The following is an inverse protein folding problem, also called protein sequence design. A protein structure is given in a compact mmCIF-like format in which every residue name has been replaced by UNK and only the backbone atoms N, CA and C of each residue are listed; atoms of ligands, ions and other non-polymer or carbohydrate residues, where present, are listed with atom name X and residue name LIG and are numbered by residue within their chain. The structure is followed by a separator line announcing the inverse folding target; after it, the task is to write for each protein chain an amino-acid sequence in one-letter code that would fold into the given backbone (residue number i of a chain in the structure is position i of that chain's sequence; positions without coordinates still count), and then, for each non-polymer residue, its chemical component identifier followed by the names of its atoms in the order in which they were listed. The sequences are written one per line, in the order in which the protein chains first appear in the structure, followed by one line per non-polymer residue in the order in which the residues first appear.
data_IF_929547439299
#
_entry.id   IF_929547439299
#
_cell.length_a   1.000
_cell.length_b   1.000
_cell.length_c   1.000
_cell.angle_alpha   90.00
_cell.angle_beta   90.00
_cell.angle_gamma   90.00
#
_symmetry.space_group_name_H-M   'P 1'
#
loop_
_entity.id
_entity.type
_entity.pdbx_description
1 polymer ?
#
# COMPACT_ATOMS: atom_id res chain seq x y z
N UNK A 1 7.91 18.43 -41.26
CA UNK A 1 8.29 19.25 -40.16
C UNK A 1 7.14 18.63 -38.61
N UNK A 2 7.77 17.95 -37.93
CA UNK A 2 7.74 17.17 -36.01
C UNK A 2 7.00 18.64 -35.51
N UNK A 3 5.96 18.73 -35.33
CA UNK A 3 5.73 20.28 -34.66
C UNK A 3 6.42 20.11 -32.71
N UNK A 4 6.95 21.22 -32.59
CA UNK A 4 7.10 21.45 -31.61
C UNK A 4 6.22 20.91 -30.01
N UNK A 5 5.40 20.72 -30.26
CA UNK A 5 4.35 20.17 -29.15
C UNK A 5 5.04 18.33 -29.38
N UNK A 6 5.11 17.58 -30.31
CA UNK A 6 5.25 16.38 -30.25
C UNK A 6 6.87 16.31 -29.49
N UNK A 7 7.50 16.92 -29.37
CA UNK A 7 8.81 17.01 -28.77
C UNK A 7 9.05 17.11 -27.41
N UNK A 8 8.50 17.85 -26.94
CA UNK A 8 7.96 18.34 -25.54
C UNK A 8 7.31 16.59 -25.10
N UNK A 9 6.12 16.28 -25.83
CA UNK A 9 5.66 15.12 -25.05
C UNK A 9 6.80 13.92 -25.40
N UNK A 10 6.92 13.70 -26.29
CA UNK A 10 8.43 12.81 -26.29
C UNK A 10 9.56 13.06 -25.27
N UNK A 11 10.60 14.05 -24.87
CA UNK A 11 10.92 14.48 -23.58
C UNK A 11 10.51 14.04 -22.18
N UNK A 12 8.91 14.52 -22.18
CA UNK A 12 8.76 14.08 -21.08
C UNK A 12 7.91 12.87 -20.89
N UNK A 13 7.84 11.85 -21.79
CA UNK A 13 7.93 10.54 -21.78
C UNK A 13 9.04 9.42 -21.57
N UNK A 14 10.06 10.39 -22.18
CA UNK A 14 11.30 9.71 -21.52
C UNK A 14 12.02 9.63 -20.26
N UNK A 15 11.45 10.94 -19.55
CA UNK A 15 12.04 11.41 -18.20
C UNK A 15 10.92 10.74 -17.30
N UNK A 16 9.88 10.38 -17.56
CA UNK A 16 9.00 9.26 -16.72
C UNK A 16 9.23 7.86 -16.75
N UNK A 17 9.61 7.74 -18.05
CA UNK A 17 10.64 6.44 -17.90
C UNK A 17 11.79 6.08 -17.15
N UNK A 18 12.72 6.75 -17.60
CA UNK A 18 13.86 7.12 -16.85
C UNK A 18 13.67 7.08 -15.17
N UNK A 19 12.62 7.88 -14.62
CA UNK A 19 12.23 8.02 -13.17
C UNK A 19 11.63 6.53 -12.79
N UNK A 20 10.82 5.86 -13.72
CA UNK A 20 9.84 4.33 -13.63
C UNK A 20 11.10 3.68 -12.85
N UNK A 21 12.28 3.46 -14.05
CA UNK A 21 13.09 2.61 -14.23
C UNK A 21 14.01 2.49 -13.11
N UNK A 22 14.22 4.37 -12.83
CA UNK A 22 15.53 4.25 -11.44
C UNK A 22 14.44 3.85 -9.76
N UNK A 23 13.20 3.82 -9.75
CA UNK A 23 12.40 3.66 -8.44
C UNK A 23 12.41 2.45 -8.54
N UNK A 24 11.83 1.41 -9.90
CA UNK A 24 12.07 0.02 -9.59
C UNK A 24 13.24 -0.84 -9.08
N UNK A 25 14.39 0.01 -10.17
CA UNK A 25 16.00 -0.40 -10.10
C UNK A 25 16.27 -0.06 -8.37
N UNK A 26 15.72 0.98 -7.59
CA UNK A 26 16.31 1.35 -6.23
C UNK A 26 15.40 0.52 -5.24
N UNK A 27 14.35 -0.04 -5.89
CA UNK A 27 13.24 -1.01 -4.86
C UNK A 27 13.91 -2.05 -5.06
N UNK A 28 14.23 -2.96 -6.10
CA UNK A 28 14.83 -4.03 -5.94
C UNK A 28 16.09 -4.06 -5.37
N UNK A 29 17.12 -3.24 -5.52
CA UNK A 29 18.15 -3.02 -4.33
C UNK A 29 17.48 -3.29 -2.63
N UNK A 30 17.15 -2.40 -2.69
CA UNK A 30 16.45 -2.28 -1.49
C UNK A 30 15.82 -3.72 -0.79
N UNK A 31 15.43 -4.57 -1.99
CA UNK A 31 14.33 -5.66 -1.45
C UNK A 31 15.68 -7.03 -1.25
N UNK A 32 16.52 -6.81 -1.85
CA UNK A 32 17.47 -8.01 -2.00
C UNK A 32 18.54 -7.66 -0.93
N UNK A 33 18.84 -6.33 -0.76
CA UNK A 33 19.37 -5.59 0.90
C UNK A 33 18.98 -6.64 2.52
N UNK A 34 17.32 -6.00 2.06
CA UNK A 34 16.43 -6.51 3.34
C UNK A 34 16.70 -8.59 3.21
N UNK A 35 16.01 -8.99 2.09
CA UNK A 35 16.45 -10.49 1.90
C UNK A 35 17.37 -11.02 2.49
N UNK A 36 18.43 -10.49 2.19
CA UNK A 36 19.41 -11.26 3.19
C UNK A 36 20.11 -10.88 3.81
N UNK A 37 20.02 -9.42 4.69
CA UNK A 37 19.87 -8.95 5.51
C UNK A 37 18.80 -9.33 6.86
N UNK A 38 17.90 -10.02 6.41
CA UNK A 38 16.76 -10.52 7.29
C UNK A 38 17.14 -12.28 7.84
N UNK A 39 17.96 -13.25 6.32
CA UNK A 39 18.21 -14.07 6.89
C UNK A 39 19.45 -14.29 7.24
N UNK A 40 20.58 -13.84 6.93
CA UNK A 40 21.70 -13.35 7.49
C UNK A 40 22.42 -12.07 8.28
N UNK A 41 23.31 -12.13 8.80
CA UNK A 41 23.90 -10.86 9.29
C UNK A 41 23.96 -9.86 8.44
N UNK A 42 24.27 -8.49 8.60
CA UNK A 42 24.19 -6.97 7.63
C UNK A 42 25.91 -7.59 6.97
N UNK A 43 26.71 -8.18 8.08
CA UNK A 43 27.82 -8.66 7.06
C UNK A 43 27.63 -9.39 6.05
N UNK A 44 27.04 -10.15 5.79
CA UNK A 44 26.83 -10.99 4.95
C UNK A 44 26.27 -10.68 3.92
N UNK A 45 25.06 -9.31 3.91
CA UNK A 45 24.60 -8.48 3.19
C UNK A 45 25.40 -7.43 2.13
N UNK A 46 26.62 -7.30 3.24
CA UNK A 46 27.01 -6.62 2.55
C UNK A 46 28.33 -7.02 1.86
N UNK A 47 28.71 -8.75 2.17
CA UNK A 47 29.48 -8.90 1.10
C UNK A 47 28.68 -9.72 -0.42
N UNK A 48 27.20 -9.46 -0.39
CA UNK A 48 26.75 -10.11 -1.56
C UNK A 48 25.73 -8.92 -2.22
N UNK A 49 27.11 -8.21 -3.05
CA UNK A 49 26.41 -7.45 -4.02
C UNK A 49 25.17 -7.59 -4.91
N UNK A 50 24.26 -6.73 -5.08
CA UNK A 50 23.07 -6.38 -6.16
C UNK A 50 23.76 -7.00 -7.66
N UNK A 51 23.18 -7.62 -8.35
CA UNK A 51 23.80 -8.28 -9.60
C UNK A 51 24.00 -6.66 -10.36
N UNK A 52 25.40 -6.55 -10.76
CA UNK A 52 25.52 -5.55 -11.64
C UNK A 52 25.77 -4.10 -11.10
N UNK A 53 26.43 -4.54 -9.42
CA UNK A 53 26.67 -3.25 -8.69
C UNK A 53 28.24 -3.21 -8.23
N UNK A 54 29.18 -2.39 -8.44
CA UNK A 54 30.24 -2.46 -8.39
C UNK A 54 30.56 -2.84 -6.62
N UNK A 55 31.17 -3.13 -5.76
CA UNK A 55 31.10 -3.48 -4.26
C UNK A 55 31.18 -1.97 -3.39
N UNK A 56 32.25 -1.40 -4.05
CA UNK A 56 33.16 -0.27 -3.31
C UNK A 56 31.38 0.64 -3.17
N UNK A 57 30.71 0.73 -4.65
CA UNK A 57 29.24 1.30 -4.86
C UNK A 57 28.26 0.57 -3.56
N UNK A 58 28.32 -0.55 -3.96
CA UNK A 58 27.58 -1.18 -2.95
C UNK A 58 27.91 -1.22 -0.86
N UNK A 59 28.17 -1.12 -1.20
CA UNK A 59 28.98 -0.72 0.71
C UNK A 59 28.23 0.97 0.31
N UNK A 60 28.58 1.48 0.31
CA UNK A 60 27.68 3.12 0.18
C UNK A 60 26.54 2.92 0.28
N UNK A 61 25.45 1.57 -0.46
CA UNK A 61 24.16 1.84 -0.59
C UNK A 61 23.72 0.76 0.47
N UNK A 62 24.56 -0.15 0.88
CA UNK A 62 24.33 -1.08 2.85
C UNK A 62 24.50 0.04 3.59
N UNK A 63 25.54 0.98 3.71
CA UNK A 63 25.37 2.14 4.52
C UNK A 63 23.83 2.68 4.38
N UNK A 64 23.71 3.08 3.25
CA UNK A 64 22.53 4.15 3.00
C UNK A 64 21.21 3.39 3.35
N UNK A 65 21.22 2.12 3.26
CA UNK A 65 19.80 1.25 3.69
C UNK A 65 20.03 1.17 4.56
N UNK A 66 21.28 0.71 5.54
CA UNK A 66 21.19 0.50 7.32
C UNK A 66 21.06 1.96 8.20
N UNK A 67 21.25 3.16 7.42
CA UNK A 67 20.92 4.28 7.89
C UNK A 67 19.10 4.36 8.42
N UNK A 68 19.54 4.71 9.88
CA UNK A 68 18.40 4.97 10.31
C UNK A 68 17.19 6.32 9.07
N UNK A 69 17.94 7.05 8.73
CA UNK A 69 17.21 8.19 7.78
C UNK A 69 16.81 7.45 6.96
N UNK A 70 16.78 6.22 6.25
CA UNK A 70 16.07 5.55 5.44
C UNK A 70 15.16 4.80 5.87
N UNK A 71 14.88 4.66 6.85
CA UNK A 71 13.66 4.14 7.88
C UNK A 71 12.58 5.04 8.31
N UNK A 72 13.17 6.20 9.17
CA UNK A 72 12.70 7.11 9.62
C UNK A 72 11.77 7.98 8.69
N UNK A 73 11.37 8.82 8.87
CA UNK A 73 10.57 10.07 8.25
C UNK A 73 11.66 11.02 7.84
N UNK A 74 11.64 11.57 6.15
CA UNK A 74 13.09 12.33 6.16
C UNK A 74 12.53 14.04 6.43
N UNK A 75 11.60 14.06 7.50
CA UNK A 75 10.89 15.68 7.59
C UNK A 75 11.65 15.47 9.35
N UNK A 76 11.44 14.72 9.71
CA UNK A 76 10.89 14.24 11.11
C UNK A 76 12.52 13.86 11.97
N UNK A 77 13.18 12.47 10.96
CA UNK A 77 14.25 11.95 11.65
C UNK A 77 13.67 10.39 12.95
N UNK A 78 12.47 10.59 13.24
CA UNK A 78 11.57 9.61 14.13
C UNK A 78 11.49 8.70 12.96
N UNK A 79 11.92 6.93 13.87
CA UNK A 79 11.14 5.99 13.59
C UNK A 79 9.50 5.83 12.79
N UNK A 80 8.73 6.09 12.12
CA UNK A 80 7.65 6.32 11.99
C UNK A 80 6.81 5.14 11.99
N UNK A 81 6.10 4.59 12.88
CA UNK A 81 4.79 3.67 12.92
C UNK A 81 4.79 3.24 11.52
N UNK A 82 5.11 1.78 11.37
CA UNK A 82 4.50 1.21 9.65
C UNK A 82 2.38 1.83 9.04
N UNK A 83 1.88 2.00 10.19
CA UNK A 83 0.99 2.55 10.21
C UNK A 83 0.50 4.17 9.52
N UNK A 84 1.78 5.00 10.32
CA UNK A 84 2.07 6.62 9.97
C UNK A 84 2.95 6.30 8.70
N UNK A 85 3.71 5.83 8.45
CA UNK A 85 4.16 5.98 7.14
C UNK A 85 3.50 5.37 5.97
N UNK A 86 2.57 4.36 6.05
CA UNK A 86 1.57 4.01 5.20
C UNK A 86 0.66 5.07 4.51
N UNK A 87 0.08 5.93 5.70
CA UNK A 87 -0.74 7.19 5.94
C UNK A 87 -0.27 7.90 4.77
N UNK A 88 1.46 8.77 5.33
CA UNK A 88 1.83 9.59 4.55
C UNK A 88 1.70 9.04 3.04
N UNK A 89 2.04 8.25 2.33
CA UNK A 89 1.97 7.69 1.58
C UNK A 89 1.07 7.66 0.61
N UNK A 90 -0.20 7.30 1.01
CA UNK A 90 -1.26 6.48 0.67
C UNK A 90 -2.26 7.07 0.49
N UNK A 91 -2.41 8.34 1.76
CA UNK A 91 -3.09 9.03 2.07
C UNK A 91 -3.04 10.54 1.54
N UNK A 92 -3.55 11.13 0.52
CA UNK A 92 -3.45 12.32 -0.21
C UNK A 92 -4.87 13.32 -0.53
N UNK A 93 -4.83 14.62 0.01
CA UNK A 93 -6.23 14.99 -0.39
C UNK A 93 -7.08 15.35 0.20
N UNK A 94 -6.74 14.58 1.42
CA UNK A 94 -7.98 13.57 2.41
C UNK A 94 -8.71 12.56 1.80
N UNK A 95 -7.68 12.39 1.03
CA UNK A 95 -8.56 10.81 0.20
C UNK A 95 -7.41 9.69 0.70
N UNK A 96 -7.64 8.47 0.31
CA UNK A 96 -6.92 7.15 -0.66
C UNK A 96 -6.57 7.01 -1.79
N UNK A 97 -5.71 6.60 -2.08
CA UNK A 97 -5.10 6.47 -3.58
C UNK A 97 -5.94 5.40 -4.14
N UNK A 98 -6.21 4.47 -3.25
CA UNK A 98 -7.98 4.00 -3.72
C UNK A 98 -8.03 2.95 -2.83
N UNK A 99 -9.44 1.84 -3.12
CA UNK A 99 -10.00 1.44 -2.08
C UNK A 99 -9.06 0.09 -1.50
N UNK A 100 -8.06 -0.62 -2.34
CA UNK A 100 -7.13 -1.10 -1.80
C UNK A 100 -6.53 -0.95 -0.85
N UNK A 101 -5.60 0.40 -1.04
CA UNK A 101 -5.06 0.79 0.45
C UNK A 101 -5.67 1.41 1.23
N UNK A 102 -7.09 2.14 1.63
CA UNK A 102 -7.79 1.96 2.48
C UNK A 102 -8.11 0.86 3.15
N UNK A 103 -8.60 -0.05 2.52
CA UNK A 103 -9.29 -1.60 3.14
C UNK A 103 -7.54 -2.43 3.82
N UNK A 104 -6.54 -2.32 3.52
CA UNK A 104 -5.28 -2.31 4.03
C UNK A 104 -5.04 -1.79 4.99
N UNK A 105 -5.33 -0.09 5.36
CA UNK A 105 -5.17 0.52 6.16
C UNK A 105 -6.01 0.15 7.70
N UNK A 106 -7.31 -0.07 6.68
CA UNK A 106 -8.25 -0.21 8.36
C UNK A 106 -7.72 -1.55 9.27
N UNK A 107 -6.89 -2.25 8.00
CA UNK A 107 -6.66 -4.14 8.68
C UNK A 107 -5.37 -3.87 9.26
N UNK A 108 -4.54 -2.98 9.11
CA UNK A 108 -3.26 -3.02 9.64
C UNK A 108 -3.91 -2.34 11.05
N UNK A 109 -4.41 -1.29 11.12
CA UNK A 109 -5.03 -0.65 12.25
C UNK A 109 -5.67 -1.20 13.53
N UNK A 110 -6.47 -2.38 12.99
CA UNK A 110 -7.38 -3.42 13.67
C UNK A 110 -6.49 -4.21 14.47
N UNK A 111 -5.39 -4.59 13.69
CA UNK A 111 -4.24 -5.79 14.38
C UNK A 111 -3.63 -4.51 15.40
N UNK A 112 -3.04 -3.70 14.85
CA UNK A 112 -2.01 -2.82 16.13
C UNK A 112 -3.11 -2.42 17.36
N UNK A 113 -4.43 -1.81 17.22
CA UNK A 113 -5.48 -2.34 18.14
C UNK A 113 -5.56 -3.01 19.22
N UNK A 114 -5.91 -4.43 18.62
CA UNK A 114 -5.63 -5.43 19.12
C UNK A 114 -4.63 -5.90 20.06
N UNK A 115 -3.36 -5.78 19.32
CA UNK A 115 -2.16 -5.78 20.31
C UNK A 115 -1.94 -5.00 21.54
N UNK A 116 -2.08 -3.76 21.33
CA UNK A 116 -2.08 -2.45 22.07
C UNK A 116 -3.04 -3.27 23.18
N UNK A 117 -4.64 -3.62 23.08
CA UNK A 117 -5.34 -3.39 23.73
C UNK A 117 -5.06 -5.07 24.91
N UNK A 118 -4.11 -6.18 24.16
CA UNK A 118 -4.08 -7.32 24.85
C UNK A 118 -2.53 -6.80 26.01
N UNK A 119 -1.78 -6.17 24.88
CA UNK A 119 -0.68 -5.38 26.18
C UNK A 119 -0.94 -4.85 27.21
N UNK A 120 -2.42 -4.47 27.21
CA UNK A 120 -2.82 -3.22 28.43
C UNK A 120 -3.58 -4.21 29.21
N UNK A 121 -4.50 -5.22 29.00
CA UNK A 121 -4.87 -6.33 29.55
C UNK A 121 -4.21 -7.04 30.43
N UNK A 122 -2.31 -7.43 29.57
CA UNK A 122 -1.51 -8.11 30.76
C UNK A 122 -1.19 -7.15 31.67
N UNK A 123 -0.67 -5.97 31.37
CA UNK A 123 -0.31 -5.08 32.27
C UNK A 123 -0.99 -5.06 33.64
N UNK A 124 -2.49 -5.36 33.31
CA UNK A 124 -3.72 -5.39 34.73
C UNK A 124 -3.53 -6.48 35.49
N UNK A 125 -2.74 -7.76 34.78
CA UNK A 125 -3.00 -9.01 35.62
C UNK A 125 -2.03 -9.10 36.42
N UNK A 126 -0.67 -8.83 35.53
CA UNK A 126 0.67 -8.85 36.71
C UNK A 126 0.49 -7.75 37.99
N UNK A 127 -0.57 -6.51 37.95
CA UNK A 127 -0.90 -5.57 39.43
C UNK A 127 -1.47 -6.67 40.31
N UNK A 128 -2.25 -7.61 39.93
CA UNK A 128 -3.20 -8.26 40.50
C UNK A 128 -2.16 -9.30 42.04
N UNK A 129 -2.07 -8.68 43.27
CA UNK A 129 -1.39 -10.25 43.97
C UNK A 129 -2.52 -11.25 44.17
N UNK A 130 -1.76 -12.52 44.15
CA UNK A 130 -2.68 -13.54 43.80
C UNK A 130 -3.12 -14.12 45.33
N UNK A 131 -3.80 -13.21 46.17
CA UNK A 131 -4.42 -13.76 47.50
C UNK A 131 -5.82 -13.24 47.95
N UNK A 132 -6.61 -12.97 46.83
CA UNK A 132 -8.02 -12.90 46.78
C UNK A 132 -8.28 -13.82 45.58
N UNK A 133 -8.35 -15.58 45.07
CA UNK A 133 -9.07 -15.80 44.02
C UNK A 133 -10.10 -16.51 44.86
N UNK A 134 -11.31 -15.80 44.74
CA UNK A 134 -12.37 -16.79 44.66
C UNK A 134 -13.88 -16.05 44.09
N UNK A 135 -13.60 -17.00 42.83
CA UNK A 135 -14.81 -17.18 42.11
C UNK A 135 -15.62 -15.73 41.51
N UNK A 136 -15.30 -15.57 40.06
CA UNK A 136 -16.44 -15.08 39.13
C UNK A 136 -16.21 -15.92 37.78
N UNK A 137 -16.79 -16.72 37.45
CA UNK A 137 -17.32 -17.48 36.25
C UNK A 137 -18.80 -16.44 35.71
N UNK A 138 -18.23 -15.28 35.22
CA UNK A 138 -18.78 -14.48 34.38
C UNK A 138 -18.49 -14.76 32.51
N UNK A 139 -18.78 -15.43 32.00
CA UNK A 139 -18.23 -15.95 30.68
C UNK A 139 -17.91 -14.56 30.06
N UNK A 140 -16.83 -14.45 29.03
CA UNK A 140 -16.82 -12.80 27.69
C UNK A 140 -18.36 -12.68 27.81
N UNK A 141 -18.66 -11.33 28.27
CA UNK A 141 -19.32 -9.95 27.61
C UNK A 141 -19.55 -10.43 25.84
N UNK A 142 -20.40 -10.70 25.49
CA UNK A 142 -20.85 -11.26 23.93
C UNK A 142 -20.59 -9.44 23.61
N UNK A 143 -19.57 -9.32 22.93
CA UNK A 143 -19.56 -8.03 22.28
C UNK A 143 -20.22 -7.48 21.12
N UNK A 144 -21.22 -7.09 21.55
CA UNK A 144 -22.60 -6.30 20.63
C UNK A 144 -21.76 -5.56 19.27
N UNK A 145 -21.32 -6.14 18.50
CA UNK A 145 -20.70 -5.46 17.26
C UNK A 145 -21.36 -4.10 16.74
N UNK A 146 -22.42 -4.38 16.94
CA UNK A 146 -23.60 -3.34 16.31
C UNK A 146 -23.85 -2.50 17.08
N UNK A 147 -23.36 -2.02 18.41
CA UNK A 147 -23.33 -1.34 19.80
C UNK A 147 -22.05 -0.44 19.27
N UNK A 148 -20.83 -1.36 19.08
CA UNK A 148 -19.04 -0.61 18.73
C UNK A 148 -19.65 0.29 17.22
N UNK A 149 -20.46 -0.71 16.30
CA UNK A 149 -20.19 0.70 15.17
C UNK A 149 -21.16 1.58 15.17
N UNK A 150 -22.11 1.62 16.39
CA UNK A 150 -23.12 2.70 16.28
C UNK A 150 -22.65 3.74 16.95
N UNK A 151 -21.39 3.66 18.10
CA UNK A 151 -20.96 4.45 18.75
C UNK A 151 -19.76 5.07 18.08
N UNK A 152 -18.64 4.21 17.09
CA UNK A 152 -17.58 5.02 16.31
C UNK A 152 -17.95 5.67 15.22
N UNK A 153 -19.24 5.68 14.25
CA UNK A 153 -19.54 6.12 13.08
C UNK A 153 -19.98 7.76 13.67
N UNK A 154 -20.55 8.04 14.48
CA UNK A 154 -20.88 9.10 15.29
C UNK A 154 -22.65 9.74 14.61
N UNK A 155 -23.71 10.31 15.19
CA UNK A 155 -24.93 10.54 14.93
C UNK A 155 -24.96 11.14 13.95
N UNK A 156 -23.87 11.12 12.58
CA UNK A 156 -24.02 11.21 11.26
C UNK A 156 -24.06 10.93 10.13
N UNK A 157 -23.82 9.70 10.37
CA UNK A 157 -23.20 8.55 9.28
C UNK A 157 -24.87 7.99 8.16
N UNK A 158 -24.91 8.32 7.06
CA UNK A 158 -25.72 8.11 5.97
C UNK A 158 -26.31 7.03 6.01
N UNK A 159 -25.46 6.14 7.07
CA UNK A 159 -25.84 4.22 6.54
C UNK A 159 -27.12 4.03 7.10
N UNK A 160 -27.60 4.87 8.50
CA UNK A 160 -29.20 4.57 9.18
C UNK A 160 -30.04 4.91 8.10
N UNK A 161 -30.06 5.29 6.76
CA UNK A 161 -31.33 5.54 6.26
C UNK A 161 -31.71 4.94 5.51
N UNK A 162 -31.68 3.63 5.30
CA UNK A 162 -31.47 2.32 4.15
C UNK A 162 -32.26 1.28 5.02
N UNK A 163 -32.72 1.50 6.33
CA UNK A 163 -33.32 -0.29 6.94
C UNK A 163 -34.90 0.00 6.95
N UNK A 164 -35.53 1.55 6.55
CA UNK A 164 -37.01 1.65 6.33
C UNK A 164 -36.66 1.16 4.96
N UNK A 165 -37.72 0.06 4.14
CA UNK A 165 -38.70 -0.36 3.28
C UNK A 165 -37.82 0.90 2.14
N UNK A 166 -37.44 -0.04 0.86
CA UNK A 166 -36.86 0.85 -0.60
C UNK A 166 -38.19 1.09 -1.12
N UNK A 167 -38.58 2.71 -1.47
CA UNK A 167 -40.16 3.23 -2.64
C UNK A 167 -39.78 2.37 -3.31
N UNK A 168 -40.96 1.59 -3.57
CA UNK A 168 -41.34 0.93 -4.85
C UNK A 168 -41.36 1.97 -6.35
N UNK A 169 -40.28 1.41 -7.12
CA UNK A 169 -39.40 2.19 -8.37
C UNK A 169 -41.04 1.78 -9.28
N UNK A 170 -41.22 2.63 -9.79
CA UNK A 170 -42.99 2.74 -10.56
C UNK A 170 -42.42 2.52 -12.12
N UNK A 171 -42.23 1.44 -12.89
CA UNK A 171 -42.03 1.44 -14.00
C UNK A 171 -42.28 1.93 -14.73
N UNK A 172 -41.79 2.75 -15.77
CA UNK A 172 -41.45 4.18 -16.52
C UNK A 172 -41.36 3.47 -17.72
N UNK A 173 -42.19 2.72 -18.55
CA UNK A 173 -41.73 2.35 -19.97
C UNK A 173 -40.98 3.18 -20.83
N UNK A 174 -39.79 3.24 -20.55
CA UNK A 174 -38.86 4.16 -21.95
C UNK A 174 -38.49 2.60 -23.18
N UNK A 175 -38.76 3.12 -24.39
CA UNK A 175 -38.30 2.48 -25.76
C UNK A 175 -36.78 1.55 -25.75
N UNK A 176 -36.72 0.54 -25.94
CA UNK A 176 -35.27 -0.53 -26.27
C UNK A 176 -34.16 0.50 -27.01
N UNK A 177 -33.31 0.95 -27.08
CA UNK A 177 -32.29 1.38 -27.94
C UNK A 177 -31.25 -0.23 -28.41
N UNK A 178 -31.36 -0.50 -29.97
CA UNK A 178 -30.81 -1.27 -30.35
C UNK A 178 -29.36 -0.95 -30.14
N UNK A 179 -28.71 -1.96 -29.82
CA UNK A 179 -26.74 -1.92 -29.79
C UNK A 179 -26.55 -2.20 -31.36
N UNK A 180 -25.92 -1.66 -32.08
CA UNK A 180 -25.37 -2.06 -33.17
C UNK A 180 -23.57 -2.27 -32.78
N UNK A 181 -23.44 -3.37 -32.74
CA UNK A 181 -21.95 -3.86 -32.84
C UNK A 181 -21.45 -3.99 -33.77
N UNK A 182 -20.58 -2.82 -34.02
CA UNK A 182 -19.06 -3.00 -35.84
C UNK A 182 -17.85 -3.96 -35.06
N UNK A 183 -17.62 -4.09 -34.93
CA UNK A 183 -16.23 -5.37 -34.81
C UNK A 183 -15.72 -4.50 -35.99
N UNK A 184 -14.59 -3.81 -35.79
CA UNK A 184 -12.76 -4.00 -36.82
C UNK A 184 -12.08 -4.13 -36.57
N UNK A 185 -11.05 -4.97 -37.17
CA UNK A 185 -10.12 -5.84 -37.11
C UNK A 185 -8.69 -5.03 -36.46
N UNK A 186 -8.22 -5.24 -36.07
CA UNK A 186 -6.57 -4.82 -35.74
C UNK A 186 -5.77 -5.76 -36.11
N UNK A 187 -5.04 -5.24 -37.83
CA UNK A 187 -3.99 -6.00 -38.15
C UNK A 187 -2.93 -5.62 -37.91
N UNK A 188 -2.30 -6.55 -37.25
CA UNK A 188 -0.61 -6.39 -36.28
C UNK A 188 0.13 -6.83 -38.22
N UNK A 189 0.77 -5.83 -38.52
CA UNK A 189 2.24 -6.14 -39.62
C UNK A 189 3.64 -5.25 -38.79
N UNK A 190 4.17 -7.02 -38.75
CA UNK A 190 5.62 -6.88 -37.85
C UNK A 190 5.80 -8.12 -38.98
N UNK A 191 7.30 -7.54 -39.54
CA UNK A 191 7.98 -8.61 -40.52
C UNK A 191 8.77 -7.36 -41.45
N UNK A 192 10.21 -7.30 -41.01
CA UNK A 192 11.72 -7.47 -41.76
C UNK A 192 11.94 -6.91 -42.78
N UNK A 193 12.50 -5.96 -41.93
CA UNK A 193 13.32 -6.18 -43.44
C UNK A 193 15.28 -4.99 -42.73
N UNK A 194 15.67 -6.27 -42.57
CA UNK A 194 17.40 -5.79 -42.10
C UNK A 194 18.78 -6.96 -42.75
N UNK A 195 19.21 -6.85 -44.21
CA UNK A 195 20.01 -6.73 -45.01
C UNK A 195 20.60 -6.02 -45.26
N UNK A 196 21.64 -6.47 -45.82
CA UNK A 196 22.62 -5.58 -46.57
C UNK A 196 23.85 -4.48 -46.09
N UNK A 197 24.62 -4.53 -45.07
CA UNK A 197 25.65 -4.04 -45.00
C UNK A 197 27.28 -4.67 -45.28
N UNK A 198 27.53 -5.15 -46.05
CA UNK A 198 29.34 -5.78 -45.86
C UNK A 198 29.04 -5.23 -47.46
N UNK A 199 29.86 -4.81 -48.73
CA UNK A 199 30.81 -4.61 -49.50
C UNK A 199 31.55 -3.38 -49.21
#
# INVERSE_FOLDING_TARGET
MTSRQDNVIFMDSIEQSMMHYLRDWKNNMKMHFITVGEKEALAVARARPYKNVPEDHWEILCDHFASQDFEGNPETGKLMSPIDYFEERHFKNNSWRNEYTQQKHMVAWREEALTQAQAQAHEIADLVDPTLSVESVVGPVAIDEYAIMTQSLGTRSRWQKEVSSLPRLKNVGGPKAASISNVAAVQCEHAETITNLKQ
#
